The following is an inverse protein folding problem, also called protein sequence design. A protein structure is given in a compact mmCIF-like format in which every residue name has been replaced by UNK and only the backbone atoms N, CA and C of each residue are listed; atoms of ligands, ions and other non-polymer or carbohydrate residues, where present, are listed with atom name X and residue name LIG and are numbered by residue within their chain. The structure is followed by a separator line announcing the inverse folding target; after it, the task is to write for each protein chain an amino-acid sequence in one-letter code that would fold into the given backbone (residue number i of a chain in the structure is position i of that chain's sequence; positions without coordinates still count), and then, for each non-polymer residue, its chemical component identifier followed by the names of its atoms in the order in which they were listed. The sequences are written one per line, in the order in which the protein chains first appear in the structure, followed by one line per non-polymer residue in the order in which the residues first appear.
data_IF_050147312034
#
_entry.id   IF_050147312034
#
_cell.length_a   1.000
_cell.length_b   1.000
_cell.length_c   1.000
_cell.angle_alpha   90.00
_cell.angle_beta   90.00
_cell.angle_gamma   90.00
#
_symmetry.space_group_name_H-M   'P 1'
#
loop_
_entity.id
_entity.type
_entity.pdbx_description
1 polymer ?
#
# COMPACT_ATOMS: atom_id res chain seq x y z
N UNK A 1 3.30 -10.53 30.09
CA UNK A 1 3.41 -11.24 28.64
C UNK A 1 3.65 -9.95 27.79
N UNK A 2 4.93 -10.32 27.69
CA UNK A 2 5.82 -8.78 26.27
C UNK A 2 4.94 -10.34 24.78
N UNK A 3 4.20 -9.19 24.32
CA UNK A 3 3.68 -10.00 23.45
C UNK A 3 4.01 -9.21 22.17
N UNK A 4 4.74 -8.13 21.74
CA UNK A 4 5.54 -7.56 21.27
C UNK A 4 6.51 -8.97 20.76
N UNK A 5 6.41 -9.26 19.38
CA UNK A 5 7.45 -10.04 18.63
C UNK A 5 8.74 -8.93 18.60
N UNK A 6 10.03 -9.69 19.34
CA UNK A 6 11.22 -8.68 19.29
C UNK A 6 11.73 -8.56 17.69
N UNK A 7 11.19 -9.32 16.72
CA UNK A 7 11.82 -8.94 15.46
C UNK A 7 11.72 -7.56 15.12
N UNK A 8 10.07 -6.65 15.80
CA UNK A 8 9.86 -5.68 15.36
C UNK A 8 10.28 -4.06 16.28
N UNK A 9 11.14 -4.77 17.47
CA UNK A 9 11.21 -3.59 18.49
C UNK A 9 12.19 -2.57 17.71
N UNK A 10 13.22 -2.92 16.72
CA UNK A 10 14.05 -1.63 15.92
C UNK A 10 13.56 -1.43 14.83
N UNK A 11 12.83 -1.69 14.24
CA UNK A 11 11.86 -0.89 13.30
C UNK A 11 11.36 0.31 13.39
N UNK A 12 12.19 0.99 12.56
CA UNK A 12 11.29 2.87 13.18
C UNK A 12 9.80 3.12 12.64
N UNK A 13 9.12 3.50 13.48
CA UNK A 13 7.47 3.56 13.34
C UNK A 13 6.82 2.45 13.79
N UNK A 14 7.56 1.54 13.90
CA UNK A 14 6.42 -0.02 14.13
C UNK A 14 6.44 -0.10 15.57
N UNK A 15 7.51 0.14 16.82
CA UNK A 15 7.48 -0.02 17.51
C UNK A 15 6.03 0.39 18.70
N UNK A 16 5.82 1.33 18.22
CA UNK A 16 4.15 1.73 18.82
C UNK A 16 3.15 2.04 17.64
N UNK A 17 2.06 1.82 18.19
CA UNK A 17 0.78 2.03 17.24
C UNK A 17 0.78 3.71 17.30
N UNK A 18 1.22 5.03 18.18
CA UNK A 18 0.72 5.75 18.00
C UNK A 18 1.56 6.64 17.03
N UNK A 19 2.64 6.82 16.23
CA UNK A 19 3.01 7.06 15.15
C UNK A 19 2.00 6.88 14.17
N UNK A 20 1.42 5.78 13.72
CA UNK A 20 0.58 5.57 12.77
C UNK A 20 -0.86 6.24 13.24
N UNK A 21 -0.84 6.35 14.68
CA UNK A 21 -2.57 7.09 14.86
C UNK A 21 -2.61 8.31 14.67
N UNK A 22 -1.16 8.60 15.19
CA UNK A 22 -0.82 10.66 14.74
C UNK A 22 -0.56 10.73 13.56
N UNK A 23 -0.50 9.71 12.17
CA UNK A 23 0.03 10.25 11.14
C UNK A 23 -2.05 10.08 10.13
N UNK A 24 -2.84 9.01 10.67
CA UNK A 24 -4.09 9.01 10.55
C UNK A 24 -5.27 10.44 11.02
N UNK A 25 -4.30 10.54 11.93
CA UNK A 25 -5.21 11.43 12.75
C UNK A 25 -5.26 13.02 11.76
N UNK A 26 -3.83 13.62 11.52
CA UNK A 26 -3.71 14.19 10.47
C UNK A 26 -3.91 13.89 9.08
N UNK A 27 -4.35 13.07 8.95
CA UNK A 27 -4.57 12.87 7.55
C UNK A 27 -5.54 13.17 7.10
N UNK A 28 -6.48 12.56 8.70
CA UNK A 28 -7.87 12.96 8.34
C UNK A 28 -8.40 14.61 8.51
N UNK A 29 -7.31 14.98 9.41
CA UNK A 29 -7.84 16.37 9.49
C UNK A 29 -7.26 17.09 8.13
N UNK A 30 -6.15 16.68 7.42
CA UNK A 30 -6.22 17.26 5.67
C UNK A 30 -7.34 17.06 4.84
N UNK A 31 -7.79 15.72 5.03
CA UNK A 31 -8.87 15.47 4.16
C UNK A 31 -10.20 16.62 4.65
N UNK A 32 -10.45 16.68 5.63
CA UNK A 32 -11.55 17.60 6.64
C UNK A 32 -11.49 18.91 6.05
N UNK A 33 -10.27 19.62 6.47
CA UNK A 33 -9.93 20.86 6.06
C UNK A 33 -9.40 21.09 4.58
N UNK A 34 -8.38 20.63 4.28
CA UNK A 34 -8.10 20.67 2.97
C UNK A 34 -8.78 21.52 1.80
N UNK A 35 -10.03 20.45 1.46
CA UNK A 35 -11.03 21.04 0.84
C UNK A 35 -11.36 22.87 1.08
N UNK A 36 -11.87 22.87 2.45
CA UNK A 36 -12.42 24.20 2.37
C UNK A 36 -11.15 25.21 2.12
N UNK A 37 -10.17 25.45 3.04
CA UNK A 37 -8.64 25.98 2.63
C UNK A 37 -8.89 26.08 0.98
N UNK A 38 -8.89 25.03 -0.14
CA UNK A 38 -8.81 25.30 -1.37
C UNK A 38 -9.88 26.23 -2.03
N UNK A 39 -10.91 26.22 -1.50
CA UNK A 39 -12.49 26.65 -1.80
C UNK A 39 -11.76 27.95 -2.39
N UNK A 40 -10.97 28.86 -1.82
CA UNK A 40 -10.86 30.18 -2.22
C UNK A 40 -9.37 30.26 -2.84
N UNK A 41 -8.95 29.69 -2.71
CA UNK A 41 -7.90 29.09 -3.91
C UNK A 41 -7.77 28.61 -4.96
N UNK A 42 -6.46 29.14 -6.33
CA UNK A 42 -6.83 28.05 -7.31
C UNK A 42 -6.27 27.02 -7.89
N UNK A 43 -6.99 26.17 -8.63
CA UNK A 43 -6.49 25.15 -8.40
C UNK A 43 -4.82 24.17 -9.39
N UNK A 44 -4.15 24.17 -8.77
CA UNK A 44 -2.70 23.59 -8.97
C UNK A 44 -2.35 22.90 -9.84
N UNK A 45 -1.53 23.19 -10.87
CA UNK A 45 -1.03 22.61 -12.05
C UNK A 45 0.04 22.03 -11.12
N UNK A 46 0.10 20.53 -11.03
CA UNK A 46 0.70 19.40 -10.67
C UNK A 46 1.00 18.37 -11.77
N UNK A 47 0.91 18.54 -12.72
CA UNK A 47 1.57 17.32 -13.90
C UNK A 47 3.12 16.95 -13.65
N UNK A 48 3.24 17.95 -14.04
CA UNK A 48 5.06 16.97 -13.67
C UNK A 48 5.44 16.46 -12.29
N UNK A 49 4.55 17.30 -10.96
CA UNK A 49 5.17 16.20 -9.66
C UNK A 49 4.04 15.24 -9.87
N UNK A 50 2.98 15.16 -10.28
CA UNK A 50 2.23 13.49 -10.64
C UNK A 50 3.25 12.79 -11.15
N UNK A 51 3.61 13.37 -12.32
CA UNK A 51 4.44 12.33 -13.39
C UNK A 51 5.14 11.65 -13.07
N UNK A 52 6.28 12.21 -11.98
CA UNK A 52 7.17 12.14 -11.25
C UNK A 52 6.57 11.17 -10.01
N UNK A 53 5.64 11.00 -9.25
CA UNK A 53 5.61 10.63 -8.10
C UNK A 53 5.02 9.29 -8.59
N UNK A 54 3.83 9.19 -9.75
CA UNK A 54 3.22 7.93 -10.21
C UNK A 54 4.29 6.88 -11.06
N UNK A 55 5.56 7.74 -11.19
CA UNK A 55 5.99 7.02 -12.09
C UNK A 55 7.36 5.97 -11.14
N UNK A 56 7.21 6.99 -10.12
CA UNK A 56 8.30 6.52 -8.63
C UNK A 56 6.97 5.13 -8.29
N UNK A 57 6.10 5.27 -8.17
CA UNK A 57 5.20 4.30 -7.11
C UNK A 57 5.02 3.01 -7.98
N UNK A 58 5.18 3.55 -9.50
CA UNK A 58 5.39 2.11 -10.36
C UNK A 58 6.64 1.29 -10.35
N UNK A 59 7.91 1.89 -9.87
CA UNK A 59 9.18 1.37 -9.64
C UNK A 59 9.10 0.68 -8.37
N UNK A 60 8.71 1.43 -6.97
CA UNK A 60 8.36 1.26 -5.71
C UNK A 60 7.81 -0.18 -5.69
N UNK A 61 6.46 -0.06 -6.26
CA UNK A 61 5.77 -1.79 -6.57
C UNK A 61 6.16 -2.57 -7.56
N UNK A 62 6.72 -2.28 -8.91
CA UNK A 62 7.18 -3.50 -9.35
C UNK A 62 8.39 -4.27 -8.61
N UNK A 63 9.16 -3.20 -7.68
CA UNK A 63 10.65 -3.76 -6.92
C UNK A 63 9.95 -4.53 -5.79
N UNK A 64 8.74 -4.15 -5.20
CA UNK A 64 7.67 -4.93 -4.35
C UNK A 64 7.68 -6.19 -4.37
N UNK A 65 7.04 -6.14 -5.61
CA UNK A 65 6.57 -7.67 -6.61
C UNK A 65 7.84 -8.22 -6.68
N UNK A 66 9.00 -7.92 -7.25
CA UNK A 66 10.19 -9.00 -7.71
C UNK A 66 10.10 -9.16 -6.34
N UNK A 67 10.78 -8.32 -5.43
CA UNK A 67 10.97 -9.33 -3.74
C UNK A 67 10.56 -10.16 -3.39
N UNK A 68 9.09 -9.83 -3.22
CA UNK A 68 8.21 -10.80 -2.96
C UNK A 68 8.15 -11.71 -3.90
N UNK A 69 8.02 -12.00 -4.60
CA UNK A 69 8.58 -13.50 -5.55
C UNK A 69 9.46 -14.29 -5.38
N UNK A 70 10.82 -12.98 -5.25
CA UNK A 70 12.05 -14.01 -5.11
C UNK A 70 12.24 -14.65 -3.63
N UNK A 71 11.50 -13.88 -2.93
CA UNK A 71 11.60 -14.26 -1.34
C UNK A 71 10.71 -15.38 -1.41
N UNK A 72 9.45 -15.88 -1.72
CA UNK A 72 8.67 -16.66 -1.95
C UNK A 72 9.50 -18.45 -2.78
N UNK A 73 10.18 -17.84 -3.64
CA UNK A 73 11.71 -19.01 -4.66
C UNK A 73 12.53 -19.32 -3.21
N UNK A 74 12.89 -18.52 -2.71
CA UNK A 74 14.12 -18.93 -1.89
C UNK A 74 13.82 -19.17 -0.53
N UNK A 75 12.67 -19.53 -0.26
CA UNK A 75 12.78 -20.20 1.11
C UNK A 75 12.13 -21.35 0.84
N UNK A 76 12.83 -22.73 1.56
CA UNK A 76 12.07 -24.36 0.92
C UNK A 76 11.14 -24.28 1.61
N UNK A 77 10.04 -25.19 1.00
CA UNK A 77 8.80 -25.47 1.61
C UNK A 77 7.83 -23.97 1.98
N UNK A 78 7.97 -23.15 1.20
CA UNK A 78 7.07 -22.07 1.41
C UNK A 78 5.95 -22.24 1.57
N UNK A 79 4.72 -21.82 2.49
CA UNK A 79 3.30 -21.70 2.34
C UNK A 79 3.13 -20.49 1.94
N UNK A 80 2.22 -20.55 1.16
CA UNK A 80 1.49 -19.33 0.37
C UNK A 80 0.37 -18.58 1.08
N UNK A 81 0.33 -19.64 2.15
CA UNK A 81 -1.15 -19.39 3.18
C UNK A 81 -0.70 -18.85 4.64
N UNK A 82 0.05 -19.49 5.20
CA UNK A 82 0.61 -19.41 6.87
C UNK A 82 2.00 -19.24 6.38
N UNK A 83 2.86 -18.57 5.76
CA UNK A 83 4.30 -17.99 6.07
C UNK A 83 4.54 -17.23 7.28
N UNK A 84 4.82 -17.86 7.97
CA UNK A 84 6.07 -17.13 9.64
C UNK A 84 6.82 -16.21 8.42
N UNK A 85 7.28 -14.50 8.61
CA UNK A 85 8.30 -13.89 8.62
C UNK A 85 9.36 -14.21 9.13
N UNK A 86 10.63 -14.83 8.22
CA UNK A 86 11.26 -15.01 9.16
C UNK A 86 12.14 -14.15 9.22
N UNK A 87 12.95 -13.56 10.61
CA UNK A 87 13.55 -12.49 10.90
C UNK A 87 14.62 -13.08 11.92
N UNK A 88 16.13 -12.76 11.31
CA UNK A 88 17.29 -13.21 11.90
C UNK A 88 18.13 -12.16 12.10
N UNK A 89 18.63 -11.64 13.38
CA UNK A 89 19.42 -10.24 13.01
C UNK A 89 20.80 -10.54 12.57
N UNK A 90 21.46 -9.48 11.89
CA UNK A 90 22.37 -9.73 10.53
C UNK A 90 22.26 -10.64 9.61
N UNK A 91 21.01 -11.39 8.92
CA UNK A 91 21.13 -12.02 7.65
C UNK A 91 19.85 -11.80 6.73
N UNK A 92 20.59 -10.94 6.05
CA UNK A 92 19.83 -9.50 5.23
C UNK A 92 19.31 -10.80 4.10
N UNK A 93 19.55 -12.01 3.37
CA UNK A 93 19.21 -13.06 3.02
C UNK A 93 17.39 -13.42 3.29
N UNK A 94 17.79 -14.08 4.39
CA UNK A 94 16.59 -14.47 5.13
C UNK A 94 15.85 -13.56 5.85
N UNK A 95 16.19 -11.95 5.87
CA UNK A 95 15.13 -10.72 6.06
C UNK A 95 14.53 -10.26 4.92
N UNK A 96 14.75 -10.68 3.86
CA UNK A 96 14.55 -10.54 2.60
C UNK A 96 13.11 -10.28 2.91
N UNK A 97 12.02 -11.25 2.76
CA UNK A 97 10.35 -11.34 3.13
C UNK A 97 10.11 -9.63 3.85
N UNK A 98 10.80 -10.14 5.33
CA UNK A 98 10.53 -9.03 6.32
C UNK A 98 10.99 -7.16 5.92
N UNK A 99 12.09 -7.18 5.07
CA UNK A 99 12.54 -5.92 4.69
C UNK A 99 11.04 -5.42 3.23
N UNK A 100 10.73 -6.61 2.41
CA UNK A 100 9.73 -5.73 1.47
C UNK A 100 8.49 -5.72 2.23
N UNK A 101 7.71 -6.17 3.29
CA UNK A 101 6.67 -5.92 4.02
C UNK A 101 6.49 -4.64 5.07
N UNK A 102 7.66 -4.16 5.44
CA UNK A 102 8.26 -2.93 6.05
C UNK A 102 8.32 -1.91 4.79
N UNK A 103 8.56 -1.96 4.04
CA UNK A 103 9.11 -1.26 2.52
C UNK A 103 7.43 -0.86 1.94
N UNK A 104 6.62 -2.19 1.76
CA UNK A 104 5.19 -1.91 1.69
C UNK A 104 4.35 -1.12 2.40
N UNK A 105 4.40 -0.96 4.07
CA UNK A 105 3.82 -0.28 4.86
C UNK A 105 3.92 0.98 4.84
N UNK A 106 5.33 1.19 4.65
CA UNK A 106 5.92 2.66 4.43
C UNK A 106 5.26 3.00 3.11
N UNK A 107 5.27 2.13 2.01
CA UNK A 107 4.59 2.39 0.79
C UNK A 107 3.48 3.43 0.65
N UNK A 108 2.45 2.96 1.88
CA UNK A 108 1.13 3.52 2.23
C UNK A 108 1.41 5.06 2.22
N UNK A 109 2.14 5.20 3.54
CA UNK A 109 1.96 6.69 3.74
C UNK A 109 2.36 7.38 2.51
N UNK A 110 3.23 7.16 1.67
CA UNK A 110 4.07 7.75 0.04
C UNK A 110 2.13 7.69 -0.70
N UNK A 111 1.60 6.71 -0.53
CA UNK A 111 0.60 6.45 -1.71
C UNK A 111 -1.09 7.59 -0.80
N UNK A 112 -0.46 7.69 0.50
CA UNK A 112 -1.34 8.76 0.75
C UNK A 112 -1.58 10.61 0.72
N UNK A 113 -0.11 10.54 0.05
CA UNK A 113 0.03 11.82 -1.05
C UNK A 113 -0.77 12.17 -2.04
N UNK A 114 -1.42 11.24 -2.59
CA UNK A 114 -2.05 11.14 -3.39
C UNK A 114 -3.96 12.26 -3.34
N UNK A 115 -4.29 11.97 -2.04
CA UNK A 115 -5.43 12.59 -1.46
C UNK A 115 -4.95 13.63 -1.40
N UNK A 116 -3.86 13.95 -0.79
CA UNK A 116 -2.95 15.29 -1.22
C UNK A 116 -3.40 16.23 -2.58
N UNK A 117 -2.95 15.22 -3.43
CA UNK A 117 -2.92 15.81 -4.60
C UNK A 117 -4.05 16.48 -5.48
N UNK A 118 -4.94 15.26 -5.06
CA UNK A 118 -6.60 15.49 -5.13
C UNK A 118 -7.09 16.92 -4.83
N UNK A 119 -6.50 17.18 -3.65
CA UNK A 119 -7.38 18.02 -2.66
C UNK A 119 -6.77 19.54 -3.77
N UNK A 120 -5.46 19.79 -3.40
CA UNK A 120 -4.50 20.70 -4.47
C UNK A 120 -5.02 20.99 -5.44
N UNK A 121 -5.35 20.15 -6.57
CA UNK A 121 -6.14 20.17 -7.87
C UNK A 121 -7.84 20.49 -7.69
N UNK A 122 -8.15 20.23 -6.85
CA UNK A 122 -9.83 20.54 -6.28
C UNK A 122 -10.26 19.42 -7.55
N UNK A 123 -9.81 18.56 -7.33
CA UNK A 123 -10.71 16.76 -7.92
C UNK A 123 -11.32 16.16 -6.36
N UNK A 124 -12.03 16.94 -5.58
CA UNK A 124 -12.89 16.66 -4.41
C UNK A 124 -13.82 15.30 -5.13
N UNK A 125 -14.04 14.98 -6.26
CA UNK A 125 -15.24 13.79 -6.66
C UNK A 125 -13.76 12.67 -6.67
N UNK A 126 -12.64 12.81 -6.81
CA UNK A 126 -11.64 11.45 -6.49
C UNK A 126 -11.65 11.21 -4.92
N UNK A 127 -11.83 12.13 -3.76
CA UNK A 127 -11.63 11.96 -2.75
C UNK A 127 -13.14 11.55 -2.08
N UNK A 128 -13.24 10.23 -2.79
CA UNK A 128 -14.45 9.20 -1.86
C UNK A 128 -14.60 8.91 -0.61
N UNK A 129 -15.57 8.40 -0.70
CA UNK A 129 -15.38 7.80 0.78
C UNK A 129 -15.07 6.39 0.46
N UNK A 130 -14.79 5.63 -0.20
CA UNK A 130 -14.17 4.84 -0.35
C UNK A 130 -12.75 4.73 -0.53
N UNK A 131 -12.19 5.96 -0.82
CA UNK A 131 -10.83 6.20 -0.77
C UNK A 131 -10.32 6.06 0.19
N UNK A 132 -10.82 7.47 1.20
CA UNK A 132 -10.35 7.85 2.25
C UNK A 132 -10.50 6.75 3.48
N UNK A 133 -11.42 5.57 3.17
CA UNK A 133 -11.89 4.48 4.16
C UNK A 133 -10.35 3.93 3.96
N UNK A 134 -10.25 3.21 2.50
CA UNK A 134 -8.73 2.33 2.35
C UNK A 134 -8.21 3.00 3.01
N UNK A 135 -7.30 4.05 2.60
CA UNK A 135 -6.18 4.90 2.73
C UNK A 135 -5.92 4.91 3.99
N UNK A 136 -7.13 4.51 4.97
CA UNK A 136 -6.95 4.54 6.42
C UNK A 136 -6.56 3.54 7.15
N UNK A 137 -7.79 2.37 6.58
CA UNK A 137 -7.70 1.08 7.02
C UNK A 137 -6.48 0.73 6.63
N UNK A 138 -5.65 0.50 5.96
CA UNK A 138 -4.58 -0.31 5.34
C UNK A 138 -3.44 0.75 6.27
N UNK A 139 -2.91 1.81 6.76
CA UNK A 139 -2.27 1.70 7.78
C UNK A 139 -2.39 0.97 8.85
N UNK A 140 -3.46 0.92 9.41
CA UNK A 140 -3.84 0.16 10.49
C UNK A 140 -3.20 -1.51 9.91
N UNK A 141 -4.01 -2.22 8.97
CA UNK A 141 -3.71 -3.73 8.69
C UNK A 141 -2.25 -3.30 8.29
N UNK A 142 -1.71 -2.60 7.78
CA UNK A 142 -0.16 -2.77 7.57
C UNK A 142 0.68 -3.15 8.67
N UNK A 143 -0.03 -2.37 9.75
CA UNK A 143 1.12 -1.83 11.12
C UNK A 143 0.77 -3.58 11.52
N UNK A 144 -0.38 -4.00 11.77
CA UNK A 144 -0.74 -5.46 12.09
C UNK A 144 -0.08 -6.16 11.06
N UNK A 145 -0.15 -6.15 9.89
CA UNK A 145 0.70 -7.10 8.91
C UNK A 145 2.19 -7.53 9.73
N UNK A 146 2.79 -6.06 9.72
CA UNK A 146 4.26 -6.19 10.01
C UNK A 146 4.71 -6.59 11.37
N UNK A 147 3.84 -6.75 12.40
CA UNK A 147 3.91 -6.90 13.89
C UNK A 147 3.21 -8.73 14.28
N UNK A 148 2.53 -8.91 13.23
CA UNK A 148 1.66 -9.84 13.97
C UNK A 148 1.26 -11.11 12.67
N UNK A 149 0.54 -10.48 11.43
CA UNK A 149 0.02 -11.33 10.47
C UNK A 149 1.23 -11.98 9.36
N UNK A 150 0.84 -13.03 8.56
CA UNK A 150 1.69 -13.12 7.53
C UNK A 150 1.62 -12.52 6.06
N UNK A 151 1.58 -11.63 5.80
CA UNK A 151 1.60 -10.55 5.30
C UNK A 151 1.79 -10.59 4.00
N UNK A 152 2.50 -11.46 3.66
CA UNK A 152 3.37 -11.85 2.31
C UNK A 152 1.86 -12.16 0.84
N UNK A 153 0.83 -12.53 1.21
CA UNK A 153 -0.11 -12.71 -0.15
C UNK A 153 -0.70 -11.30 -0.39
N UNK A 154 -0.73 -10.97 0.70
CA UNK A 154 -1.55 -9.40 1.01
C UNK A 154 -0.86 -8.45 -0.23
N UNK A 155 0.58 -8.50 0.53
CA UNK A 155 1.72 -7.28 -0.29
C UNK A 155 2.00 -7.79 -1.42
N UNK A 156 2.09 -8.83 -1.97
CA UNK A 156 2.49 -9.14 -3.13
C UNK A 156 1.49 -8.58 -4.18
N UNK A 157 0.38 -9.75 -4.09
CA UNK A 157 -0.54 -9.26 -4.98
C UNK A 157 -1.14 -7.77 -5.08
N UNK A 158 -1.42 -7.01 -4.25
CA UNK A 158 -1.56 -5.57 -3.57
C UNK A 158 -0.48 -4.71 -4.75
N UNK A 159 0.88 -4.98 -4.20
CA UNK A 159 2.09 -3.98 -4.96
C UNK A 159 1.59 -4.96 -6.91
N UNK A 160 1.38 -6.07 -6.93
CA UNK A 160 1.50 -6.15 -8.39
C UNK A 160 0.49 -5.56 -9.11
N UNK A 161 -1.00 -5.29 -8.54
CA UNK A 161 -1.92 -4.41 -8.93
C UNK A 161 -1.50 -2.88 -9.15
N UNK A 162 -1.31 -2.64 -7.66
CA UNK A 162 -0.55 -1.45 -8.09
C UNK A 162 0.39 -0.38 -9.16
N UNK A 163 1.24 -1.61 -9.33
CA UNK A 163 2.01 -1.90 -10.39
C UNK A 163 1.37 -1.23 -11.79
N UNK A 164 0.59 -2.07 -12.14
CA UNK A 164 -0.47 -1.71 -13.27
C UNK A 164 -1.11 -0.75 -13.25
N UNK A 165 -1.55 -0.20 -11.69
CA UNK A 165 -2.51 0.53 -11.36
C UNK A 165 -1.96 2.01 -11.82
N UNK A 166 -0.72 2.04 -11.36
CA UNK A 166 0.27 3.58 -11.52
C UNK A 166 1.01 3.48 -12.58
N UNK A 167 1.29 2.49 -13.30
CA UNK A 167 1.48 2.39 -14.79
C UNK A 167 0.36 2.65 -15.49
N UNK A 168 -1.15 3.15 -15.34
CA UNK A 168 -1.77 3.74 -16.24
C UNK A 168 -2.20 5.18 -15.45
N UNK A 169 -2.37 5.44 -14.65
CA UNK A 169 -1.58 6.97 -13.92
C UNK A 169 -0.91 7.40 -14.41
N UNK A 170 0.58 6.94 -14.85
CA UNK A 170 1.41 7.49 -15.45
C UNK A 170 1.56 7.66 -16.52
N UNK A 171 1.03 6.83 -17.32
CA UNK A 171 0.30 7.53 -18.92
C UNK A 171 -0.97 7.99 -19.47
N UNK A 172 -0.90 8.07 -18.25
CA UNK A 172 -2.54 9.06 -18.64
C UNK A 172 -1.94 10.96 -17.84
N UNK A 173 -0.84 10.86 -17.61
CA UNK A 173 -0.39 11.90 -16.88
C UNK A 173 0.47 12.55 -18.09
N UNK A 174 0.91 11.63 -19.12
CA UNK A 174 1.53 12.20 -20.65
C UNK A 174 0.68 12.90 -21.04
N UNK A 175 -0.44 13.02 -21.02
CA UNK A 175 -1.61 14.08 -22.14
C UNK A 175 -2.05 13.40 -22.65
N UNK A 176 -3.43 14.44 -23.28
CA UNK A 176 -4.54 14.03 -24.07
C UNK A 176 -4.63 12.99 -24.72
N UNK A 177 -3.07 12.82 -25.24
CA UNK A 177 -3.25 12.05 -26.79
C UNK A 177 -2.38 10.29 -26.50
N UNK A 178 -2.34 10.80 -25.25
CA UNK A 178 -2.30 8.79 -24.55
C UNK A 178 -3.75 8.45 -24.39
N UNK A 179 -5.08 9.60 -24.01
CA UNK A 179 -6.55 8.29 -23.84
C UNK A 179 -6.50 7.55 -24.38
N UNK A 180 -6.79 7.65 -25.76
CA UNK A 180 -7.45 6.53 -26.62
C UNK A 180 -6.86 5.20 -26.79
N UNK A 181 -5.49 5.25 -26.41
CA UNK A 181 -4.45 4.05 -26.31
C UNK A 181 -4.65 3.25 -24.90
N UNK A 182 -5.35 4.31 -23.78
CA UNK A 182 -5.78 3.77 -22.35
C UNK A 182 -6.80 3.25 -22.31
N UNK A 183 -7.65 2.63 -23.20
CA UNK A 183 -9.18 1.45 -23.35
C UNK A 183 -9.43 0.57 -22.25
N UNK A 184 -8.09 0.33 -21.79
CA UNK A 184 -8.29 -1.10 -20.62
C UNK A 184 -8.59 -0.88 -19.54
N UNK A 185 -8.93 0.90 -18.88
CA UNK A 185 -9.10 1.04 -17.58
C UNK A 185 -9.72 -0.15 -16.88
N UNK A 186 -11.05 -0.33 -17.50
CA UNK A 186 -11.96 -1.33 -16.71
C UNK A 186 -11.48 -2.89 -16.39
N UNK A 187 -10.39 -3.14 -16.90
CA UNK A 187 -9.56 -4.25 -16.68
C UNK A 187 -8.50 -4.37 -15.40
N UNK A 188 -8.50 -3.23 -15.09
CA UNK A 188 -7.63 -2.64 -14.04
C UNK A 188 -8.96 -2.59 -12.97
N UNK A 189 -9.66 -1.94 -12.97
CA UNK A 189 -10.76 -1.93 -12.01
C UNK A 189 -11.40 -3.54 -11.54
N UNK A 190 -11.33 -4.29 -12.79
CA UNK A 190 -11.60 -5.99 -12.39
C UNK A 190 -10.54 -6.47 -11.66
N UNK A 191 -9.47 -6.08 -12.17
CA UNK A 191 -8.17 -6.84 -11.39
C UNK A 191 -7.83 -6.60 -9.79
N UNK A 192 -8.32 -5.00 -9.37
CA UNK A 192 -8.29 -4.18 -8.52
C UNK A 192 -9.45 -5.25 -7.60
N UNK A 193 -10.46 -5.81 -7.86
CA UNK A 193 -11.52 -6.53 -7.18
C UNK A 193 -11.22 -8.02 -7.14
N UNK A 194 -10.88 -8.18 -8.06
CA UNK A 194 -10.37 -9.73 -8.11
C UNK A 194 -8.97 -10.00 -7.02
N UNK A 195 -7.63 -9.07 -6.68
CA UNK A 195 -6.96 -8.50 -5.84
C UNK A 195 -7.62 -8.43 -4.48
N UNK A 196 -8.52 -7.64 -4.30
CA UNK A 196 -9.12 -7.39 -3.01
C UNK A 196 -9.79 -9.09 -2.31
N UNK A 197 -10.45 -9.39 -3.37
CA UNK A 197 -11.23 -10.74 -2.50
C UNK A 197 -10.56 -11.69 -2.50
N UNK A 198 -9.59 -11.81 -3.41
CA UNK A 198 -8.18 -12.89 -3.05
C UNK A 198 -7.27 -12.65 -1.74
N UNK A 199 -7.15 -11.70 -1.62
CA UNK A 199 -6.44 -11.36 -0.59
C UNK A 199 -7.57 -11.27 0.96
N UNK A 200 -8.72 -11.29 0.98
CA UNK A 200 -9.50 -11.31 2.00
C UNK A 200 -9.79 -12.46 2.03
N UNK A 201 -9.95 -13.69 1.15
CA UNK A 201 -10.66 -15.26 1.45
C UNK A 201 -8.91 -15.74 1.87
N UNK A 202 -7.93 -15.45 1.17
CA UNK A 202 -6.71 -15.77 2.27
C UNK A 202 -6.37 -14.93 3.98
N UNK A 203 -6.77 -14.12 3.77
CA UNK A 203 -6.80 -13.48 5.28
C UNK A 203 -7.91 -14.40 6.11
N UNK A 204 -9.14 -14.38 5.61
CA UNK A 204 -10.64 -15.55 6.32
C UNK A 204 -10.03 -16.80 6.39
N UNK A 205 -9.38 -17.68 5.58
CA UNK A 205 -8.56 -19.09 5.49
C UNK A 205 -7.78 -19.00 6.85
N UNK A 206 -6.97 -18.00 7.22
CA UNK A 206 -5.74 -17.61 7.97
C UNK A 206 -6.29 -17.87 9.26
N UNK A 207 -7.35 -16.99 9.52
CA UNK A 207 -7.82 -16.77 10.50
C UNK A 207 -8.82 -17.80 10.94
N UNK A 208 -9.24 -18.32 10.04
CA UNK A 208 -9.99 -20.23 10.16
C UNK A 208 -8.77 -21.51 10.81
N UNK A 209 -7.83 -21.34 10.52
CA UNK A 209 -6.44 -22.45 10.36
C UNK A 209 -6.21 -22.48 11.67
N UNK A 210 -5.84 -20.30 11.93
CA UNK A 210 -5.39 -20.25 13.48
C UNK A 210 -6.30 -20.47 15.03
N UNK A 211 -7.33 -20.61 14.73
CA UNK A 211 -8.18 -20.35 15.80
C UNK A 211 -8.21 -19.77 16.72
N UNK A 212 -8.39 -18.49 16.44
CA UNK A 212 -8.18 -16.95 16.66
C UNK A 212 -9.90 -17.03 17.27
N UNK A 213 -10.72 -18.37 17.53
CA UNK A 213 -11.89 -17.79 18.45
C UNK A 213 -11.89 -19.10 18.89
#
# INVERSE_FOLDING_TARGET
MNLSDPKTADWPLVASPWPTVSFVAAYLFIVKVGPKIMETRNAYSLREVLLVYNFSLVLLSAWMTYESIASAMDIPNFNFVCQSIPYIRGDEKRNRLARVIYVYWLSKFVEALETIFFILRKKNTQVSFLHVYHHTTMFFIGWAGAKWLPAFFGTAMNSFVHTVMYAYYGLSSIGPHMRPYLWWKHYITKLQLVSATSVLSNASWFAYVTDMF
#
